data_IF_830203878860
#
_entry.id   IF_830203878860
#
_cell.length_a   1.000
_cell.length_b   1.000
_cell.length_c   1.000
_cell.angle_alpha   90.00
_cell.angle_beta   90.00
_cell.angle_gamma   90.00
#
_symmetry.space_group_name_H-M   'P 1'
#
loop_
_entity.id
_entity.type
_entity.pdbx_description
1 polymer ?
#
# COMPACT_ATOMS: atom_id res chain seq x y z
N UNK A 1 -11.28 -1.43 -14.30
CA UNK A 1 -10.85 -1.46 -13.15
C UNK A 1 -9.77 -0.45 -12.97
N UNK A 2 -8.85 -0.36 -12.44
CA UNK A 2 -7.84 0.79 -12.61
C UNK A 2 -6.53 0.25 -10.89
N UNK A 3 -5.54 0.19 -11.80
CA UNK A 3 -4.53 0.40 -10.52
C UNK A 3 -4.56 1.44 -10.03
N UNK A 4 -3.68 1.25 -8.23
CA UNK A 4 -4.04 2.47 -7.38
C UNK A 4 -2.64 3.01 -6.90
N UNK A 5 -1.66 1.98 -7.35
CA UNK A 5 -0.56 2.58 -7.19
C UNK A 5 0.15 1.64 -7.93
N UNK A 6 1.94 2.58 -8.20
CA UNK A 6 2.78 1.98 -9.17
C UNK A 6 3.25 0.54 -8.78
N UNK A 7 3.46 -0.24 -9.71
CA UNK A 7 4.64 -1.88 -9.02
C UNK A 7 5.64 -1.62 -9.86
N UNK A 8 6.45 -2.81 -9.61
CA UNK A 8 7.71 -3.29 -10.09
C UNK A 8 7.26 -5.13 -10.64
N UNK A 9 8.22 -5.75 -11.19
CA UNK A 9 8.07 -7.02 -11.46
C UNK A 9 8.39 -7.84 -10.18
N UNK A 10 8.18 -8.57 -9.62
CA UNK A 10 8.67 -9.56 -8.75
C UNK A 10 9.73 -10.14 -8.62
N UNK A 11 11.02 -9.43 -7.87
CA UNK A 11 12.36 -10.09 -7.85
C UNK A 11 12.72 -12.03 -7.61
N UNK A 12 11.85 -12.35 -7.35
CA UNK A 12 11.48 -13.68 -6.50
C UNK A 12 10.46 -14.47 -6.66
N UNK A 13 9.40 -13.54 -5.92
CA UNK A 13 7.71 -14.74 -6.18
C UNK A 13 6.90 -14.01 -5.93
N UNK A 14 5.59 -14.82 -6.83
CA UNK A 14 4.27 -14.29 -6.76
C UNK A 14 3.84 -13.38 -8.31
N UNK A 15 2.93 -13.21 -8.28
CA UNK A 15 2.22 -12.30 -9.68
C UNK A 15 2.48 -11.01 -9.68
N UNK A 16 3.07 -10.29 -10.56
CA UNK A 16 3.24 -8.94 -10.89
C UNK A 16 1.88 -8.19 -10.91
N UNK A 17 1.86 -6.75 -10.59
CA UNK A 17 0.15 -6.54 -10.18
C UNK A 17 -0.32 -6.41 -11.70
N UNK A 18 0.75 -6.27 -12.63
CA UNK A 18 -0.07 -6.30 -14.36
C UNK A 18 -1.21 -7.57 -14.67
N UNK A 19 0.03 -8.83 -14.15
CA UNK A 19 -1.04 -10.23 -13.74
C UNK A 19 -2.12 -10.23 -13.40
N UNK A 20 -2.06 -10.20 -11.59
CA UNK A 20 -3.20 -9.66 -10.75
C UNK A 20 -4.18 -8.89 -11.97
N UNK A 21 -4.30 -7.62 -12.06
CA UNK A 21 -5.30 -6.76 -12.49
C UNK A 21 -5.86 -7.33 -14.03
N UNK A 22 -4.62 -7.98 -14.83
CA UNK A 22 -5.15 -8.95 -16.38
C UNK A 22 -6.03 -10.28 -15.91
N UNK A 23 -5.75 -10.38 -14.96
CA UNK A 23 -6.35 -12.01 -13.98
C UNK A 23 -7.91 -11.80 -13.97
N UNK A 24 -7.75 -10.41 -13.07
CA UNK A 24 -9.12 -10.14 -12.27
C UNK A 24 -10.03 -9.63 -13.66
N UNK A 25 -9.22 -8.43 -14.41
CA UNK A 25 -10.23 -7.75 -15.74
C UNK A 25 -10.71 -8.88 -16.45
N UNK A 26 -10.00 -10.34 -16.72
CA UNK A 26 -10.81 -11.38 -17.54
C UNK A 26 -11.99 -11.99 -16.71
N UNK A 27 -11.93 -12.16 -15.22
CA UNK A 27 -12.97 -12.85 -14.74
C UNK A 27 -13.92 -12.01 -14.58
N UNK A 28 -14.23 -10.72 -14.50
CA UNK A 28 -15.00 -10.06 -14.32
C UNK A 28 -15.86 -9.47 -15.62
N UNK A 29 -15.02 -9.39 -16.79
CA UNK A 29 -15.34 -8.95 -17.90
C UNK A 29 -15.06 -7.81 -18.20
N UNK A 30 -14.03 -6.85 -17.11
CA UNK A 30 -13.73 -5.90 -16.75
C UNK A 30 -12.48 -5.24 -17.76
N UNK A 31 -12.75 -4.34 -18.31
CA UNK A 31 -11.31 -3.31 -18.68
C UNK A 31 -10.48 -3.21 -17.89
N UNK A 32 -9.42 -3.02 -18.10
CA UNK A 32 -8.29 -2.96 -17.16
C UNK A 32 -7.52 -1.54 -17.32
N UNK A 33 -6.94 -0.39 -16.40
CA UNK A 33 -6.35 0.48 -16.38
C UNK A 33 -4.77 0.43 -16.23
N UNK A 34 -4.04 -0.11 -16.62
CA UNK A 34 -2.44 -0.26 -15.77
C UNK A 34 -1.87 1.07 -15.20
N UNK A 35 -1.24 1.36 -14.62
CA UNK A 35 -0.87 3.00 -14.08
C UNK A 35 0.43 2.88 -14.12
N UNK A 36 1.40 3.68 -15.49
CA UNK A 36 2.66 3.57 -15.89
C UNK A 36 3.03 4.21 -15.42
N UNK A 37 3.91 3.88 -13.50
CA UNK A 37 4.71 4.24 -13.00
C UNK A 37 5.27 3.27 -11.98
N UNK A 38 7.03 3.51 -11.50
CA UNK A 38 7.02 2.85 -10.53
C UNK A 38 6.36 2.37 -9.19
N UNK A 39 6.46 1.54 -8.24
CA UNK A 39 6.40 1.80 -7.31
C UNK A 39 6.48 2.42 -6.23
N UNK A 40 7.55 2.82 -6.51
CA UNK A 40 8.36 4.09 -5.75
C UNK A 40 9.37 5.03 -6.33
N UNK A 41 9.55 6.34 -6.20
CA UNK A 41 10.76 7.02 -7.08
C UNK A 41 11.61 7.25 -6.69
N UNK A 42 12.74 7.55 -6.95
CA UNK A 42 13.95 7.65 -6.50
C UNK A 42 13.59 8.82 -5.76
N UNK A 43 13.65 9.87 -6.65
CA UNK A 43 13.68 11.36 -6.55
C UNK A 43 12.44 11.75 -6.49
N UNK A 44 12.08 12.74 -5.16
CA UNK A 44 10.58 13.63 -5.16
C UNK A 44 10.55 14.65 -6.76
N UNK A 45 11.53 15.12 -7.56
CA UNK A 45 11.21 15.88 -8.68
C UNK A 45 10.93 14.96 -9.50
N UNK A 46 11.12 13.89 -9.50
CA UNK A 46 10.80 12.79 -11.07
C UNK A 46 9.54 12.20 -10.43
N UNK A 47 8.69 12.23 -9.54
CA UNK A 47 7.44 11.84 -8.75
C UNK A 47 6.77 13.30 -9.19
N UNK A 48 7.06 14.53 -9.33
CA UNK A 48 6.44 15.41 -9.22
C UNK A 48 6.52 15.96 -11.01
N UNK A 49 7.42 15.87 -11.89
CA UNK A 49 7.42 15.43 -13.26
C UNK A 49 6.07 14.12 -13.38
N UNK A 50 6.53 13.63 -13.43
CA UNK A 50 5.33 12.45 -13.44
C UNK A 50 3.91 12.76 -13.27
N UNK A 51 3.77 13.58 -12.33
CA UNK A 51 2.30 13.99 -11.87
C UNK A 51 1.24 14.66 -12.73
N UNK A 52 2.83 15.79 -13.27
CA UNK A 52 2.07 16.97 -13.93
C UNK A 52 1.77 16.08 -15.77
N UNK A 53 2.01 14.93 -15.75
CA UNK A 53 2.08 14.19 -17.44
C UNK A 53 0.19 13.92 -17.58
N UNK A 54 -0.12 14.06 -18.44
CA UNK A 54 -1.63 13.92 -18.93
C UNK A 54 -1.92 12.67 -18.79
N UNK A 55 -0.92 11.37 -19.09
CA UNK A 55 -1.08 10.04 -18.83
C UNK A 55 -1.46 9.45 -17.57
N UNK A 56 -0.58 10.34 -16.64
CA UNK A 56 -0.64 9.95 -15.22
C UNK A 56 -2.04 10.71 -15.05
N UNK A 57 -1.86 11.76 -15.37
CA UNK A 57 -3.35 12.52 -14.65
C UNK A 57 -4.74 11.70 -14.92
N UNK A 58 -4.95 11.26 -16.06
CA UNK A 58 -6.12 10.51 -16.65
C UNK A 58 -6.56 9.06 -16.17
N UNK A 59 -5.26 8.52 -15.52
CA UNK A 59 -5.36 7.56 -14.75
C UNK A 59 -5.88 7.30 -13.32
N UNK A 60 -4.83 8.68 -12.34
CA UNK A 60 -5.31 9.38 -11.40
C UNK A 60 -6.90 10.07 -10.99
N UNK A 61 -7.37 10.30 -12.53
CA UNK A 61 -8.77 10.84 -12.54
C UNK A 61 -9.56 9.56 -12.41
N UNK A 62 -9.87 8.52 -12.67
CA UNK A 62 -10.35 7.38 -13.28
C UNK A 62 -10.17 6.47 -11.82
N UNK A 63 -9.01 6.61 -11.25
CA UNK A 63 -8.69 5.90 -9.69
C UNK A 63 -9.71 6.67 -8.47
N UNK A 64 -9.66 8.18 -9.27
CA UNK A 64 -10.44 8.83 -7.92
C UNK A 64 -12.18 9.03 -8.06
N UNK A 65 -12.34 8.04 -9.14
CA UNK A 65 -14.11 7.99 -9.94
C UNK A 65 -14.48 6.35 -8.90
N UNK A 66 -13.46 6.04 -8.55
CA UNK A 66 -13.19 4.21 -7.90
C UNK A 66 -14.46 4.35 -6.83
N UNK A 67 -15.51 3.47 -6.61
CA UNK A 67 -16.80 3.30 -5.80
C UNK A 67 -15.62 2.02 -4.73
N UNK A 68 -15.05 1.30 -5.16
CA UNK A 68 -14.49 0.31 -4.34
C UNK A 68 -12.40 -0.05 -4.73
N UNK A 69 -12.07 0.38 -3.90
CA UNK A 69 -10.58 -0.20 -3.82
C UNK A 69 -10.60 -1.35 -3.08
N UNK A 70 -9.76 -2.53 -3.43
CA UNK A 70 -9.36 -3.72 -2.89
C UNK A 70 -7.34 -3.44 -2.98
N UNK A 71 -6.83 -3.40 -1.40
CA UNK A 71 -5.65 -3.54 -1.18
C UNK A 71 -5.27 -4.48 -0.49
N UNK A 72 -4.27 -4.60 0.15
CA UNK A 72 -3.55 -5.40 1.39
C UNK A 72 -2.19 -4.13 1.71
N UNK A 73 -2.25 -4.83 2.66
CA UNK A 73 -0.48 -4.24 3.81
C UNK A 73 0.22 -4.88 3.33
N UNK A 74 1.37 -3.69 3.18
CA UNK A 74 2.60 -4.26 3.00
C UNK A 74 3.12 -4.15 4.24
N UNK A 75 4.30 -4.94 4.94
CA UNK A 75 4.88 -5.35 5.91
C UNK A 75 6.60 -5.67 6.08
N UNK A 76 7.28 -4.55 6.96
CA UNK A 76 8.80 -3.96 7.15
C UNK A 76 8.95 -5.44 7.99
N UNK A 77 8.28 -6.09 8.54
CA UNK A 77 8.47 -7.33 9.80
C UNK A 77 8.25 -8.48 9.05
N UNK A 78 7.74 -8.59 8.48
CA UNK A 78 7.24 -10.18 8.01
C UNK A 78 8.48 -10.73 6.87
N UNK A 79 8.49 -12.34 7.61
CA UNK A 79 9.54 -13.36 7.35
C UNK A 79 9.50 -13.29 5.54
N UNK A 80 8.21 -12.32 4.83
CA UNK A 80 8.61 -12.27 3.10
C UNK A 80 8.38 -10.74 3.31
N UNK A 81 8.91 -10.03 3.38
CA UNK A 81 9.20 -8.28 2.86
C UNK A 81 7.80 -8.21 1.74
N UNK A 82 7.08 -6.97 1.87
CA UNK A 82 6.42 -6.36 0.58
C UNK A 82 7.06 -6.41 -0.44
N UNK A 83 6.72 -6.44 -1.47
CA UNK A 83 7.36 -6.81 -3.04
C UNK A 83 7.90 -4.77 -2.87
N UNK A 84 7.13 -4.00 -2.29
CA UNK A 84 7.90 -2.30 -2.61
C UNK A 84 9.02 -2.35 -1.75
N UNK A 85 9.47 -3.52 -0.67
CA UNK A 85 10.78 -3.09 0.05
C UNK A 85 12.07 -4.42 -0.70
N UNK A 86 11.06 -5.37 -1.32
CA UNK A 86 11.79 -6.82 -1.97
C UNK A 86 12.51 -6.10 -3.18
N UNK A 87 11.82 -5.35 -4.06
CA UNK A 87 11.62 -5.04 -5.12
C UNK A 87 12.61 -4.16 -5.92
N UNK A 88 13.68 -3.55 -4.90
CA UNK A 88 14.91 -2.48 -4.66
C UNK A 88 14.79 -1.14 -4.82
N UNK A 89 13.35 -0.73 -4.87
CA UNK A 89 13.17 0.63 -5.14
C UNK A 89 14.06 1.52 -3.91
N UNK A 90 14.16 0.94 -2.52
CA UNK A 90 14.43 1.35 -1.59
C UNK A 90 15.95 0.98 -1.17
N UNK A 91 16.80 2.15 -1.00
CA UNK A 91 17.81 1.65 -0.74
C UNK A 91 18.06 1.64 0.47
N UNK A 92 19.77 0.81 0.98
CA UNK A 92 20.06 0.85 2.49
C UNK A 92 19.30 2.52 3.29
N UNK A 93 20.24 2.94 2.72
CA UNK A 93 19.72 4.50 3.45
C UNK A 93 18.21 4.83 3.61
N UNK A 94 17.26 4.35 2.80
CA UNK A 94 16.09 4.39 3.13
C UNK A 94 15.56 3.52 4.07
N UNK A 95 16.04 2.28 4.27
CA UNK A 95 15.49 0.95 5.27
C UNK A 95 16.17 1.51 6.35
N UNK A 96 16.98 2.72 6.77
CA UNK A 96 17.21 2.95 7.86
C UNK A 96 16.66 4.50 8.28
N UNK A 97 16.29 5.47 6.96
CA UNK A 97 15.35 6.06 7.79
C UNK A 97 13.75 5.75 8.46
N UNK A 98 13.48 4.28 7.55
CA UNK A 98 12.16 3.52 8.01
C UNK A 98 12.49 3.00 9.14
N UNK A 99 13.38 2.56 9.87
CA UNK A 99 13.60 2.23 11.01
C UNK A 99 13.73 3.27 11.99
N UNK A 100 14.61 4.24 11.92
CA UNK A 100 14.08 5.83 12.48
C UNK A 100 13.19 5.87 12.63
N UNK A 101 11.94 6.34 11.28
CA UNK A 101 10.59 7.00 11.39
C UNK A 101 9.67 5.61 12.23
N UNK A 102 9.89 4.69 12.68
CA UNK A 102 9.43 3.40 13.26
C UNK A 102 8.11 3.12 12.66
N UNK A 103 8.74 3.27 11.21
CA UNK A 103 7.51 2.44 10.11
C UNK A 103 7.09 1.14 10.22
N UNK A 104 5.99 0.61 10.46
CA UNK A 104 5.54 -0.84 10.26
C UNK A 104 5.16 -1.04 9.08
N UNK A 105 4.69 -0.88 7.91
CA UNK A 105 4.35 -1.05 6.78
C UNK A 105 4.06 -0.12 5.88
N UNK A 106 3.16 -0.13 4.51
CA UNK A 106 2.43 0.08 4.08
C UNK A 106 1.16 0.48 3.33
N UNK A 107 -0.20 1.41 3.32
CA UNK A 107 -1.00 0.91 2.07
C UNK A 107 -0.76 1.49 0.80
N UNK A 108 -0.68 0.86 -0.50
CA UNK A 108 -0.34 0.96 -1.72
C UNK A 108 0.77 2.30 -2.09
N UNK A 109 1.85 1.45 -1.16
CA UNK A 109 3.21 2.35 -1.09
C UNK A 109 3.17 3.35 -0.12
N UNK A 110 2.22 3.32 0.65
CA UNK A 110 2.79 4.85 1.72
C UNK A 110 2.53 4.39 3.34
N UNK A 111 3.76 4.66 3.74
CA UNK A 111 4.35 4.33 4.78
C UNK A 111 3.46 4.58 5.76
N UNK A 112 3.74 3.60 6.41
CA UNK A 112 2.27 4.21 7.82
C UNK A 112 3.80 3.58 9.41
N UNK A 113 3.67 4.51 10.24
CA UNK A 113 3.67 4.47 11.75
C UNK A 113 2.91 3.73 12.41
N UNK A 114 3.21 3.16 14.09
CA UNK A 114 2.20 1.75 14.25
C UNK A 114 0.77 2.12 15.08
N UNK A 115 0.87 3.77 14.81
CA UNK A 115 -0.37 4.61 15.72
C UNK A 115 -1.41 4.39 14.37
N UNK A 116 -0.98 4.65 12.75
CA UNK A 116 -1.28 5.05 11.56
C UNK A 116 -1.43 6.42 10.99
N UNK A 117 -0.06 7.39 11.88
CA UNK A 117 0.42 8.55 11.52
C UNK A 117 1.49 8.24 10.31
N UNK A 118 1.54 9.02 9.25
CA UNK A 118 1.96 9.09 8.12
C UNK A 118 2.38 10.45 7.02
N UNK A 119 1.68 11.38 7.78
CA UNK A 119 1.97 12.49 7.03
C UNK A 119 3.59 13.36 6.85
N UNK A 120 3.76 12.82 7.88
CA UNK A 120 5.60 13.58 8.18
C UNK A 120 6.33 13.07 7.67
N UNK A 121 6.13 11.73 7.37
CA UNK A 121 7.00 10.91 6.75
C UNK A 121 7.72 11.20 5.35
N UNK A 122 8.68 11.91 5.21
CA UNK A 122 9.28 12.24 3.83
C UNK A 122 9.11 11.42 2.91
N UNK A 123 9.75 10.37 3.34
CA UNK A 123 10.09 9.40 2.09
C UNK A 123 8.81 9.06 1.23
N UNK A 124 7.34 9.09 1.83
CA UNK A 124 6.11 9.35 1.57
C UNK A 124 6.04 10.18 0.18
N UNK A 125 6.70 11.21 0.37
CA UNK A 125 6.82 11.82 -1.14
C UNK A 125 7.14 11.36 -2.39
N UNK A 126 7.99 10.40 -2.65
CA UNK A 126 8.18 9.44 -3.34
C UNK A 126 6.67 8.39 -4.25
N UNK A 127 6.40 8.28 -2.97
CA UNK A 127 5.16 6.91 -3.51
C UNK A 127 4.44 7.65 -4.59
N UNK A 128 4.02 5.98 -4.87
CA UNK A 128 2.76 6.44 -5.90
C UNK A 128 1.41 6.34 -5.80
N UNK A 129 0.80 5.28 -4.53
CA UNK A 129 -0.16 4.81 -4.50
C UNK A 129 -1.09 6.58 -3.70
N UNK A 130 -2.45 6.09 -2.90
CA UNK A 130 -3.47 7.33 -2.97
C UNK A 130 -2.98 7.14 -1.11
N UNK A 131 -2.65 8.40 -0.68
CA UNK A 131 -2.48 8.86 0.66
C UNK A 131 -3.59 8.42 1.42
N UNK A 132 -3.44 7.43 2.49
CA UNK A 132 -4.71 7.97 3.37
C UNK A 132 -6.18 8.26 3.60
N UNK A 133 -5.97 9.77 3.28
CA UNK A 133 -6.97 10.75 3.12
C UNK A 133 -7.44 10.54 1.59
N UNK A 134 -6.50 10.60 0.48
CA UNK A 134 -7.46 10.31 -0.76
C UNK A 134 -8.02 9.05 -0.99
N UNK A 135 -7.81 7.76 -0.10
CA UNK A 135 -8.03 6.70 -0.23
C UNK A 135 -9.47 6.57 0.51
N UNK A 136 -9.30 7.45 1.84
CA UNK A 136 -11.16 7.01 2.07
C UNK A 136 -12.31 7.98 1.31
N UNK A 137 -11.60 8.50 0.17
CA UNK A 137 -12.82 9.08 -0.38
C UNK A 137 -13.43 8.00 -1.21
N UNK A 138 -12.51 7.12 -1.43
CA UNK A 138 -13.28 5.60 -1.96
C UNK A 138 -13.99 5.22 -1.42
N UNK A 139 -15.67 4.95 -1.53
CA UNK A 139 -17.11 4.67 -0.68
C UNK A 139 -16.43 3.69 0.26
N UNK A 140 -15.89 2.11 -0.70
CA UNK A 140 -15.46 1.15 -0.02
C UNK A 140 -14.21 0.79 -0.49
N UNK A 141 -13.73 0.19 0.99
CA UNK A 141 -12.34 -0.01 0.71
C UNK A 141 -12.40 -1.58 1.43
N UNK A 142 -11.73 -2.20 0.60
CA UNK A 142 -11.80 -4.03 1.02
C UNK A 142 -9.89 -4.27 1.18
N UNK A 143 -9.77 -4.15 2.52
CA UNK A 143 -8.58 -4.86 2.64
C UNK A 143 -8.41 -5.94 3.27
N UNK A 144 -7.69 -6.86 2.04
CA UNK A 144 -7.40 -8.51 2.41
C UNK A 144 -5.59 -8.66 3.11
N UNK A 145 -5.99 -9.36 4.12
CA UNK A 145 -4.86 -9.88 4.80
C UNK A 145 -4.74 -10.79 4.85
N UNK A 146 -3.68 -11.61 4.94
CA UNK A 146 -3.07 -13.02 5.86
C UNK A 146 -1.77 -13.00 5.82
N UNK A 147 -1.65 -13.85 7.28
CA UNK A 147 0.13 -13.86 7.99
C UNK A 147 0.24 -13.26 8.95
N UNK A 148 0.78 -13.44 9.72
CA UNK A 148 0.87 -13.05 11.58
C UNK A 148 1.89 -11.43 11.57
N UNK A 149 3.19 -11.78 10.58
CA UNK A 149 3.91 -11.25 10.14
C UNK A 149 3.58 -9.65 9.41
N UNK A 150 2.18 -9.91 9.01
CA UNK A 150 1.34 -8.28 8.86
C UNK A 150 0.64 -7.57 9.86
N UNK A 151 0.42 -8.32 11.06
CA UNK A 151 -0.66 -7.82 12.04
C UNK A 151 0.26 -5.90 12.59
N UNK A 152 1.21 -6.08 12.77
CA UNK A 152 1.71 -4.71 13.10
C UNK A 152 0.92 -3.50 12.20
N UNK A 153 1.46 -3.97 10.97
CA UNK A 153 0.95 -3.14 9.64
C UNK A 153 -0.59 -3.01 9.21
N UNK A 154 -1.28 -4.41 9.44
CA UNK A 154 -2.95 -4.15 9.80
C UNK A 154 -3.21 -3.42 10.77
N UNK A 155 -2.80 -3.35 11.74
CA UNK A 155 -3.23 -2.43 12.73
C UNK A 155 -3.33 -1.18 12.77
N UNK A 156 -1.48 -0.53 12.00
CA UNK A 156 -1.74 0.70 10.96
C UNK A 156 -3.04 1.29 10.70
N UNK A 157 -2.39 0.30 9.35
CA UNK A 157 -3.96 0.98 8.27
C UNK A 157 -5.18 0.28 9.07
N UNK A 158 -5.95 -0.10 10.00
CA UNK A 158 -7.33 0.26 10.74
C UNK A 158 -6.82 1.51 11.60
N UNK A 159 -5.75 2.19 12.36
CA UNK A 159 -5.40 3.23 13.19
C UNK A 159 -5.72 4.21 11.78
N UNK A 160 -5.29 4.10 10.87
CA UNK A 160 -5.18 5.21 9.90
C UNK A 160 -6.94 5.48 9.02
N UNK A 161 -7.88 4.68 9.92
CA UNK A 161 -8.84 4.83 9.04
C UNK A 161 -9.30 4.63 7.08
N UNK A 162 -7.90 4.14 6.63
CA UNK A 162 -7.94 3.58 5.25
C UNK A 162 -8.91 2.04 5.11
N UNK A 163 -9.18 1.41 5.89
CA UNK A 163 -10.49 0.18 5.36
C UNK A 163 -12.24 0.16 5.84
N UNK A 164 -12.80 0.26 5.05
CA UNK A 164 -14.23 0.00 5.87
C UNK A 164 -14.29 -1.70 5.62
N UNK A 165 -13.84 -2.72 5.62
CA UNK A 165 -14.19 -4.09 5.00
C UNK A 165 -12.37 -4.82 5.22
N UNK A 166 -12.60 -5.37 5.88
CA UNK A 166 -11.49 -6.34 6.09
C UNK A 166 -11.77 -7.94 5.94
N UNK A 167 -10.91 -8.55 4.95
CA UNK A 167 -10.86 -9.43 5.08
C UNK A 167 -9.31 -10.24 5.70
N UNK A 168 -9.34 -10.86 6.65
CA UNK A 168 -8.32 -11.66 7.31
C UNK A 168 -8.23 -12.94 7.75
N UNK A 169 -7.22 -13.83 7.90
CA UNK A 169 -7.62 -14.90 8.34
C UNK A 169 -7.26 -14.92 10.08
N UNK A 170 -7.64 -16.10 11.05
CA UNK A 170 -8.05 -16.22 12.55
C UNK A 170 -6.34 -15.85 12.57
N UNK A 171 -5.64 -16.41 12.79
CA UNK A 171 -4.25 -16.16 13.30
C UNK A 171 -3.51 -14.66 13.26
N UNK A 172 -4.20 -14.13 12.75
CA UNK A 172 -3.55 -12.80 11.97
C UNK A 172 -4.50 -11.61 12.82
N UNK A 173 -6.06 -12.31 12.74
CA UNK A 173 -6.81 -11.23 13.73
C UNK A 173 -6.49 -11.57 15.05
N UNK A 174 -6.68 -12.42 15.37
CA UNK A 174 -5.91 -12.86 17.05
C UNK A 174 -4.22 -12.16 17.88
N UNK A 175 -3.64 -11.86 16.30
CA UNK A 175 -2.23 -11.38 16.21
C UNK A 175 -2.91 -9.97 16.80
N UNK A 176 -3.49 -9.41 15.47
CA UNK A 176 -3.66 -7.40 15.99
C UNK A 176 -4.49 -7.47 17.17
N UNK A 177 -5.32 -8.04 17.50
CA UNK A 177 -6.50 -7.86 18.81
C UNK A 177 -5.28 -8.06 19.42
N UNK A 178 -4.30 -8.76 19.93
CA UNK A 178 -3.18 -8.24 20.80
C UNK A 178 -2.73 -7.60 20.80
N UNK A 179 -2.71 -6.74 19.77
CA UNK A 179 -1.66 -5.23 20.08
C UNK A 179 -2.55 -4.55 20.02
N UNK A 180 -3.75 -4.87 19.78
CA UNK A 180 -4.64 -3.36 20.18
C UNK A 180 -4.51 -3.58 21.69
N UNK A 181 -4.75 -4.28 22.39
CA UNK A 181 -4.99 -4.30 23.63
C UNK A 181 -4.11 -4.08 24.75
N UNK A 182 -2.74 -4.40 24.26
CA UNK A 182 -1.36 -3.99 24.90
C UNK A 182 -1.41 -2.63 24.84
N UNK A 183 -1.90 -1.84 24.08
CA UNK A 183 -2.01 -0.42 24.10
C UNK A 183 -3.27 0.44 25.21
N UNK A 184 -3.69 -0.45 25.68
CA UNK A 184 -4.65 0.35 26.54
C UNK A 184 -4.23 0.36 27.67
N UNK A 185 -3.68 -0.91 27.91
CA UNK A 185 -3.57 -1.14 29.76
C UNK A 185 -2.05 -0.54 30.62
N UNK A 186 -1.34 0.71 29.28
CA UNK A 186 -0.57 1.49 29.75
C UNK A 186 -0.67 3.04 29.75
#
# INVERSE_FOLDING_TARGET
>A
MVQLNGASDPLREGPSAAEVLTRMGQVLGARTISFPVPAFFDQVATRQAMWSERSVKRVLAVARSARLAVFSVGSLGADVPSQVYAGGHLSRADMTVLRREEVVGDVCTVLLRADGTWGDIDLNARATGPTPVQLSRIPRRLCIVAGTGKARATLAALRARVATDLVIDDATARAVLALAHRKETL
#
